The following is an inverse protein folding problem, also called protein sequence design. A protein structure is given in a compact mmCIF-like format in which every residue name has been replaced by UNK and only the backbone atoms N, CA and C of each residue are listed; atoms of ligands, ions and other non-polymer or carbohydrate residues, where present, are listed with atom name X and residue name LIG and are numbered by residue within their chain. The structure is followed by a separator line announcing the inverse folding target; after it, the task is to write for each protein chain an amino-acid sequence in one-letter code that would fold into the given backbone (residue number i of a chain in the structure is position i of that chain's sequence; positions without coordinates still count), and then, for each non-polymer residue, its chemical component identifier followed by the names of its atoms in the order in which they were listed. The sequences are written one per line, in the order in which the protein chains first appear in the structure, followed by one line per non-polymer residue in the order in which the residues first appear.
data_IF_719655878198
#
_entry.id   IF_719655878198
#
_cell.length_a   1.000
_cell.length_b   1.000
_cell.length_c   1.000
_cell.angle_alpha   90.00
_cell.angle_beta   90.00
_cell.angle_gamma   90.00
#
_symmetry.space_group_name_H-M   'P 1'
#
loop_
_entity.id
_entity.type
_entity.pdbx_description
1 polymer ?
#
# COMPACT_ATOMS: atom_id res chain seq x y z
N UNK A 1 -1.21 -2.72 22.11
CA UNK A 1 -1.68 -3.74 22.42
C UNK A 1 -2.61 -4.49 20.60
N UNK A 2 -3.52 -3.86 20.30
CA UNK A 2 -4.00 -4.54 18.85
C UNK A 2 -2.67 -4.87 17.53
N UNK A 3 -1.27 -3.89 17.69
CA UNK A 3 -0.44 -4.34 16.96
C UNK A 3 0.27 -5.78 16.99
N UNK A 4 0.23 -5.83 18.38
CA UNK A 4 0.32 -7.38 18.68
C UNK A 4 -0.42 -8.49 18.61
N UNK A 5 -1.45 -8.32 18.90
CA UNK A 5 -2.35 -8.99 18.38
C UNK A 5 -2.47 -9.03 17.17
N UNK A 6 -2.31 -8.47 15.93
CA UNK A 6 -2.66 -8.38 14.59
C UNK A 6 -1.15 -8.99 14.42
N UNK A 7 0.22 -9.37 15.03
CA UNK A 7 1.57 -9.85 14.57
C UNK A 7 0.98 -11.52 15.18
N UNK A 8 0.53 -11.79 16.36
CA UNK A 8 0.05 -12.92 16.48
C UNK A 8 -0.85 -14.09 15.74
N UNK A 9 -1.69 -13.37 15.22
CA UNK A 9 -2.65 -13.49 14.09
C UNK A 9 -2.42 -14.32 12.87
N UNK A 10 -1.34 -13.45 12.28
CA UNK A 10 -0.08 -13.48 11.32
C UNK A 10 0.70 -14.86 11.46
N UNK A 11 1.53 -15.01 12.62
CA UNK A 11 1.81 -16.12 12.70
C UNK A 11 1.08 -17.44 13.07
N UNK A 12 -0.23 -17.40 13.35
CA UNK A 12 -0.92 -18.45 13.67
C UNK A 12 -0.93 -18.99 11.76
N UNK A 13 -1.34 -17.87 11.06
CA UNK A 13 -2.36 -17.84 9.71
C UNK A 13 -1.01 -18.28 8.75
N UNK A 14 0.28 -17.65 8.92
CA UNK A 14 1.49 -18.31 8.38
C UNK A 14 2.04 -19.79 8.70
N UNK A 15 1.50 -20.22 9.90
CA UNK A 15 1.92 -21.23 10.46
C UNK A 15 1.24 -22.58 9.95
N UNK A 16 -0.19 -21.87 10.08
CA UNK A 16 -1.53 -23.02 9.48
C UNK A 16 -1.27 -23.15 8.01
N UNK A 17 -0.79 -22.10 7.25
CA UNK A 17 -0.70 -22.41 5.70
C UNK A 17 0.89 -22.83 5.37
N UNK A 18 1.63 -23.01 5.88
CA UNK A 18 2.65 -23.33 5.45
C UNK A 18 2.87 -24.85 5.40
N UNK A 19 2.18 -25.35 7.27
CA UNK A 19 2.09 -26.65 6.85
C UNK A 19 0.97 -27.43 6.47
N UNK A 20 -0.35 -26.84 6.19
CA UNK A 20 -1.11 -27.46 5.09
C UNK A 20 -0.11 -27.42 3.50
N UNK A 21 0.21 -26.37 3.31
CA UNK A 21 1.33 -26.90 1.80
C UNK A 21 2.52 -28.28 2.11
N UNK A 22 3.40 -27.60 3.14
CA UNK A 22 4.17 -29.01 3.45
C UNK A 22 3.59 -30.23 3.42
N UNK A 23 2.54 -30.36 3.99
CA UNK A 23 1.73 -31.79 4.12
C UNK A 23 1.19 -32.08 2.56
N UNK A 24 0.45 -31.21 1.72
CA UNK A 24 -0.29 -31.15 0.67
C UNK A 24 0.40 -31.38 -0.73
N UNK A 25 1.45 -30.73 -0.76
CA UNK A 25 2.77 -31.00 -1.76
C UNK A 25 4.27 -31.09 -2.17
N UNK A 26 4.03 -31.64 -3.23
CA UNK A 26 5.13 -32.68 -3.61
C UNK A 26 6.40 -32.14 -4.52
N UNK A 27 5.87 -30.79 -4.70
CA UNK A 27 6.47 -29.75 -5.11
C UNK A 27 7.51 -28.63 -4.33
N UNK A 28 8.14 -29.50 -3.65
CA UNK A 28 9.10 -28.74 -2.72
C UNK A 28 10.75 -29.24 -3.56
N UNK A 29 11.62 -28.05 -3.11
CA UNK A 29 12.88 -28.69 -4.09
C UNK A 29 13.42 -29.67 -3.58
N UNK A 30 14.73 -29.91 -4.55
CA UNK A 30 15.30 -31.71 -4.11
C UNK A 30 15.40 -31.85 -2.81
N UNK A 31 16.45 -30.52 -2.36
CA UNK A 31 16.98 -30.47 -1.15
C UNK A 31 16.28 -30.44 0.01
N UNK A 32 14.81 -30.61 -0.01
CA UNK A 32 14.08 -29.98 0.88
C UNK A 32 13.10 -31.52 1.34
N UNK A 33 12.73 -31.85 0.01
CA UNK A 33 11.96 -33.45 -0.14
C UNK A 33 11.99 -34.11 1.02
N UNK A 34 13.47 -34.72 1.36
CA UNK A 34 13.64 -35.66 2.62
C UNK A 34 13.10 -35.15 3.85
N UNK A 35 13.13 -33.58 4.62
CA UNK A 35 13.09 -33.25 5.48
C UNK A 35 12.11 -32.07 5.21
N UNK A 36 10.44 -32.71 5.72
CA UNK A 36 9.59 -31.68 5.54
C UNK A 36 9.66 -30.88 7.23
N UNK A 37 9.99 -31.15 7.66
CA UNK A 37 10.59 -30.22 8.92
C UNK A 37 11.35 -29.12 9.04
N UNK A 38 12.21 -29.32 7.59
CA UNK A 38 13.51 -28.04 7.57
C UNK A 38 12.36 -27.12 6.36
N UNK A 39 11.96 -27.58 5.55
CA UNK A 39 11.20 -27.15 4.39
C UNK A 39 10.27 -25.78 5.30
N UNK A 40 9.80 -26.07 6.37
CA UNK A 40 8.63 -25.91 7.45
C UNK A 40 9.51 -24.61 8.26
N UNK A 41 10.70 -25.00 8.79
CA UNK A 41 11.61 -23.75 9.41
C UNK A 41 11.80 -23.02 8.43
N UNK A 42 12.16 -23.11 6.95
CA UNK A 42 12.91 -22.25 6.19
C UNK A 42 11.93 -21.11 6.15
N UNK A 43 10.67 -21.96 5.15
CA UNK A 43 9.46 -20.84 5.21
C UNK A 43 8.67 -20.03 6.23
N UNK A 44 9.22 -20.84 7.31
CA UNK A 44 8.51 -20.20 8.74
C UNK A 44 9.65 -19.09 8.94
N UNK A 45 10.68 -19.04 8.68
CA UNK A 45 11.72 -18.13 9.78
C UNK A 45 11.28 -17.19 7.79
N UNK A 46 11.46 -17.10 6.76
CA UNK A 46 10.95 -15.90 5.57
C UNK A 46 9.98 -15.46 5.87
N UNK A 47 8.78 -16.16 6.37
CA UNK A 47 7.66 -15.53 6.94
C UNK A 47 7.31 -14.46 8.22
N UNK A 48 8.21 -14.63 8.93
CA UNK A 48 8.88 -13.78 10.46
C UNK A 48 9.64 -12.95 10.07
N UNK A 49 10.56 -12.95 8.75
CA UNK A 49 11.35 -11.86 8.92
C UNK A 49 10.44 -10.07 8.64
N UNK A 50 9.26 -10.32 7.85
CA UNK A 50 8.15 -9.25 7.60
C UNK A 50 7.60 -8.91 9.14
N UNK A 51 7.26 -9.26 9.92
CA UNK A 51 7.61 -9.20 11.36
C UNK A 51 8.68 -8.06 12.02
N UNK A 52 9.97 -8.76 11.59
CA UNK A 52 11.03 -8.14 12.22
C UNK A 52 11.12 -6.53 11.39
N UNK A 53 10.90 -6.94 10.30
CA UNK A 53 10.64 -5.39 8.91
C UNK A 53 9.94 -4.40 10.07
N UNK A 54 8.70 -5.05 10.25
CA UNK A 54 7.36 -4.33 10.81
C UNK A 54 7.78 -3.40 11.89
N UNK A 55 9.04 -4.03 12.63
CA UNK A 55 8.93 -3.77 14.13
C UNK A 55 10.48 -2.40 13.64
N UNK A 56 10.83 -2.83 12.89
CA UNK A 56 12.02 -1.86 12.28
C UNK A 56 11.55 -0.70 12.05
N UNK A 57 10.43 -0.19 11.49
CA UNK A 57 9.39 0.56 11.04
C UNK A 57 8.52 1.17 12.14
N UNK A 58 8.93 2.29 13.09
CA UNK A 58 8.25 2.48 14.22
C UNK A 58 7.17 3.46 13.59
N UNK A 59 7.11 4.18 12.67
CA UNK A 59 6.65 5.79 12.08
C UNK A 59 5.96 4.96 11.11
N UNK A 60 4.62 4.79 10.98
CA UNK A 60 4.23 4.42 9.73
C UNK A 60 3.01 5.50 9.57
N UNK A 61 3.30 6.59 8.25
CA UNK A 61 2.16 7.98 7.73
C UNK A 61 1.70 7.25 7.25
N UNK A 62 0.49 7.40 7.66
CA UNK A 62 -0.85 6.49 7.21
C UNK A 62 -1.25 7.25 5.76
N UNK A 63 -1.31 8.74 5.62
CA UNK A 63 -0.99 9.69 4.55
C UNK A 63 -0.22 9.15 3.45
N UNK A 64 1.43 9.09 3.45
CA UNK A 64 2.11 8.11 2.74
C UNK A 64 1.91 6.98 2.13
N UNK A 65 1.42 5.88 3.48
CA UNK A 65 1.38 4.53 2.42
C UNK A 65 -0.20 4.40 1.67
N UNK A 66 -1.36 5.72 2.06
CA UNK A 66 -2.67 5.49 1.44
C UNK A 66 -1.98 6.27 0.06
N UNK A 67 -1.08 7.17 0.15
CA UNK A 67 -0.68 7.91 -1.41
C UNK A 67 0.23 6.55 -2.31
N UNK A 68 0.52 6.28 -1.38
CA UNK A 68 1.80 5.09 -2.31
C UNK A 68 0.82 3.79 -2.87
N UNK A 69 -0.34 3.38 -2.14
CA UNK A 69 -1.19 2.63 -2.73
C UNK A 69 -2.50 2.22 -3.45
N UNK A 70 -2.78 4.11 -3.53
CA UNK A 70 -3.29 4.31 -4.38
C UNK A 70 -2.70 5.02 -5.71
N UNK A 71 -1.64 5.31 -5.49
CA UNK A 71 -0.93 5.80 -6.86
C UNK A 71 -0.42 4.08 -7.70
N UNK A 72 -0.33 3.16 -6.84
CA UNK A 72 0.31 1.96 -7.56
C UNK A 72 -0.79 1.40 -8.20
N UNK A 73 -2.26 1.49 -7.91
CA UNK A 73 -3.82 1.42 -8.34
C UNK A 73 -3.69 1.88 -9.37
N UNK A 74 -3.80 3.12 -9.25
CA UNK A 74 -4.43 4.01 -10.50
C UNK A 74 -3.37 3.63 -11.49
N UNK A 75 -1.82 4.09 -11.07
CA UNK A 75 -1.04 3.91 -12.18
C UNK A 75 -0.95 2.66 -12.75
N UNK A 76 -1.46 1.27 -12.23
CA UNK A 76 -1.27 0.18 -13.29
C UNK A 76 -2.16 0.27 -13.76
N UNK A 77 -3.78 0.59 -13.59
CA UNK A 77 -4.91 0.68 -14.43
C UNK A 77 -4.77 2.22 -15.32
N UNK A 78 -4.38 2.75 -14.83
CA UNK A 78 -3.21 3.91 -16.23
C UNK A 78 -2.76 3.53 -17.48
N UNK A 79 -1.01 2.64 -17.04
CA UNK A 79 -0.88 2.12 -17.68
C UNK A 79 -1.43 1.29 -18.90
N UNK A 80 -2.08 0.09 -18.08
CA UNK A 80 -3.19 -0.91 -19.08
C UNK A 80 -4.12 -0.47 -19.93
N UNK A 81 -4.96 0.76 -19.39
CA UNK A 81 -5.38 1.46 -20.20
C UNK A 81 -4.73 1.81 -21.85
N UNK A 82 -3.93 2.81 -21.31
CA UNK A 82 -2.89 3.41 -22.15
C UNK A 82 -2.52 2.10 -23.06
N UNK A 83 -1.55 1.44 -22.68
CA UNK A 83 -1.05 -0.31 -23.41
C UNK A 83 -2.47 -0.25 -24.37
N UNK A 84 -3.63 -0.79 -23.72
CA UNK A 84 -4.88 -0.81 -24.77
C UNK A 84 -5.00 -0.34 -25.59
N UNK A 85 -5.44 1.09 -25.47
CA UNK A 85 -5.63 1.85 -26.17
C UNK A 85 -4.37 2.51 -27.25
N UNK A 86 -3.06 2.00 -27.12
CA UNK A 86 -2.15 2.05 -28.17
C UNK A 86 -1.83 0.92 -28.85
N UNK A 87 -2.33 0.06 -28.22
CA UNK A 87 -2.00 -1.34 -29.09
C UNK A 87 -2.63 -1.90 -30.74
N UNK A 88 -3.12 -0.96 -30.87
CA UNK A 88 -3.43 -1.07 -33.11
C UNK A 88 -2.46 -0.17 -33.56
N UNK A 89 -1.73 0.83 -32.86
CA UNK A 89 -1.32 1.32 -33.87
C UNK A 89 0.76 0.78 -33.40
N UNK A 90 0.76 0.32 -32.52
CA UNK A 90 2.20 -0.80 -32.16
C UNK A 90 2.65 -1.35 -33.07
N UNK A 91 3.66 -1.49 -33.61
CA UNK A 91 4.28 -2.66 -34.33
C UNK A 91 4.13 -4.02 -33.80
N UNK A 92 4.22 -5.19 -34.01
CA UNK A 92 4.49 -6.15 -33.00
C UNK A 92 5.65 -6.35 -32.16
N UNK A 93 6.50 -6.29 -33.26
CA UNK A 93 8.50 -6.22 -32.35
C UNK A 93 8.38 -5.66 -30.87
N UNK A 94 7.60 -4.31 -31.05
CA UNK A 94 7.88 -2.86 -29.38
C UNK A 94 6.37 -3.49 -28.75
N UNK A 95 5.91 -4.74 -28.66
CA UNK A 95 4.48 -4.60 -27.77
C UNK A 95 4.98 -5.19 -26.53
N UNK A 96 6.23 -6.27 -26.36
CA UNK A 96 6.48 -6.54 -25.15
C UNK A 96 7.42 -5.29 -24.10
N UNK A 97 8.40 -4.89 -24.70
CA UNK A 97 9.15 -3.16 -24.28
C UNK A 97 8.13 -2.57 -23.99
N UNK A 98 7.29 -2.00 -25.02
CA UNK A 98 6.10 -0.62 -24.47
C UNK A 98 5.65 -1.70 -23.27
N UNK A 99 4.60 -2.44 -23.41
CA UNK A 99 4.14 -3.06 -21.67
C UNK A 99 4.76 -2.76 -20.51
N UNK A 100 6.38 -3.56 -20.75
CA UNK A 100 7.25 -3.05 -19.08
C UNK A 100 7.70 -1.70 -19.39
N UNK A 101 7.96 -0.74 -20.00
CA UNK A 101 7.78 0.48 -20.24
C UNK A 101 6.57 1.27 -19.29
N UNK A 102 5.72 0.91 -19.87
CA UNK A 102 4.56 1.90 -19.48
C UNK A 102 4.10 1.54 -17.96
N UNK A 103 4.46 -0.28 -18.04
CA UNK A 103 4.03 -0.53 -16.53
C UNK A 103 5.78 0.18 -15.35
N UNK A 104 6.43 0.38 -15.33
CA UNK A 104 7.18 0.72 -15.00
C UNK A 104 7.04 2.67 -15.00
N UNK A 105 6.81 3.29 -15.94
CA UNK A 105 6.85 4.66 -16.19
C UNK A 105 5.31 5.47 -14.83
N UNK A 106 3.93 4.42 -15.83
CA UNK A 106 2.93 5.37 -15.00
C UNK A 106 2.76 4.93 -13.13
N UNK A 107 2.66 4.00 -12.87
CA UNK A 107 3.00 3.68 -11.26
C UNK A 107 3.75 4.99 -10.91
N UNK A 108 4.99 4.52 -11.11
CA UNK A 108 5.87 5.34 -10.98
C UNK A 108 5.62 7.15 -10.77
N UNK A 109 5.19 7.76 -11.51
CA UNK A 109 4.82 9.24 -12.21
C UNK A 109 3.12 9.47 -11.25
N UNK A 110 2.23 8.25 -10.70
CA UNK A 110 1.10 8.48 -10.08
C UNK A 110 1.19 8.28 -8.66
N UNK A 111 2.23 7.50 -8.39
CA UNK A 111 3.45 7.95 -6.62
C UNK A 111 3.45 8.92 -6.72
N UNK A 112 4.44 9.60 -7.25
CA UNK A 112 5.09 10.79 -6.79
C UNK A 112 4.09 11.93 -7.03
N UNK A 113 3.34 12.06 -8.23
CA UNK A 113 2.71 12.76 -7.95
C UNK A 113 1.68 12.85 -6.91
N UNK A 114 1.17 11.31 -6.17
CA UNK A 114 0.62 11.75 -4.59
C UNK A 114 1.06 11.86 -3.97
N UNK A 115 2.12 11.95 -3.77
CA UNK A 115 3.39 12.19 -2.99
C UNK A 115 3.64 13.53 -2.51
N UNK A 116 3.45 14.12 -4.01
CA UNK A 116 4.03 15.86 -3.60
C UNK A 116 2.29 16.58 -3.46
N UNK A 117 1.44 16.25 -3.10
CA UNK A 117 0.05 16.67 -3.56
C UNK A 117 -0.64 16.73 -2.15
N UNK A 118 -0.21 15.29 -1.17
CA UNK A 118 -0.69 14.85 0.07
C UNK A 118 -0.55 16.32 1.14
N UNK A 119 0.13 16.24 0.92
CA UNK A 119 0.71 17.43 1.97
C UNK A 119 0.04 19.04 1.49
N UNK A 120 -0.60 19.42 0.54
CA UNK A 120 -1.12 20.83 0.13
C UNK A 120 -2.72 21.01 0.89
N UNK A 121 -3.18 19.80 1.05
CA UNK A 121 -4.54 20.23 1.38
C UNK A 121 -4.65 19.64 2.84
N UNK A 122 -3.66 20.50 3.47
CA UNK A 122 -4.45 20.80 5.00
C UNK A 122 -5.14 22.05 5.07
N UNK A 123 -6.27 21.65 5.25
CA UNK A 123 -7.35 22.25 5.88
C UNK A 123 -7.38 23.58 6.70
N UNK A 124 -6.35 24.92 7.03
CA UNK A 124 -6.41 26.09 7.75
C UNK A 124 -7.77 26.45 7.92
N UNK A 125 -8.38 25.31 9.28
CA UNK A 125 -9.45 26.37 9.92
C UNK A 125 -8.72 27.76 10.17
N UNK A 126 -9.30 28.92 9.72
CA UNK A 126 -9.03 30.35 10.33
C UNK A 126 -9.82 30.11 11.67
N UNK A 127 -9.36 30.66 12.81
CA UNK A 127 -9.63 30.49 13.89
C UNK A 127 -10.55 31.83 13.99
N UNK A 128 -11.97 31.97 13.55
CA UNK A 128 -12.97 33.24 13.92
C UNK A 128 -13.33 33.09 15.25
N UNK A 129 -12.61 33.87 15.78
CA UNK A 129 -13.52 34.42 17.47
C UNK A 129 -14.50 35.24 17.01
N UNK A 130 -15.73 34.41 16.69
CA UNK A 130 -17.24 35.34 16.90
C UNK A 130 -17.04 36.14 18.08
N UNK A 131 -17.00 37.52 18.21
CA UNK A 131 -16.70 38.47 18.90
C UNK A 131 -18.72 38.37 18.96
N UNK A 132 -19.27 38.77 20.52
CA UNK A 132 -20.49 38.88 20.08
C UNK A 132 -20.78 40.63 20.16
N UNK A 133 -21.02 40.66 19.20
CA UNK A 133 -21.68 42.29 18.64
C UNK A 133 -22.98 42.64 19.36
N UNK A 134 -22.70 43.20 21.07
CA UNK A 134 -24.06 43.60 21.78
C UNK A 134 -24.57 44.79 20.61
N UNK A 135 -25.52 44.53 19.52
CA UNK A 135 -26.07 45.35 19.34
C UNK A 135 -27.15 46.46 20.54
N UNK A 136 -27.07 46.97 20.73
CA UNK A 136 -28.10 48.40 20.82
C UNK A 136 -28.74 48.51 22.41
N UNK A 137 -27.57 49.16 23.00
CA UNK A 137 -28.58 48.92 24.19
C UNK A 137 -29.26 50.49 24.75
N UNK A 138 -29.67 51.21 23.92
CA UNK A 138 -30.14 52.41 23.97
C UNK A 138 -31.47 53.15 22.88
N UNK A 139 -32.60 52.93 23.30
CA UNK A 139 -33.77 53.29 22.74
C UNK A 139 -34.03 54.55 22.74
N UNK A 140 -33.77 55.34 21.33
CA UNK A 140 -33.89 56.66 20.86
C UNK A 140 -35.75 57.20 20.98
N UNK A 141 -35.85 57.30 22.22
CA UNK A 141 -37.78 58.26 22.46
C UNK A 141 -37.36 59.79 22.20
N UNK A 142 -37.84 60.47 20.95
CA UNK A 142 -37.93 61.89 21.54
C UNK A 142 -38.99 62.60 21.81
#
# INVERSE_FOLDING_TARGET
MLLNIIRAIYLVVCGGAIAAYVSTESSLPSFLAPHPLLAFSVLMIVSSSVIFVDILIPKKRIDVISAVYFGLLIGFLLSYLTYTALQPVMFQEYKGISLMVMNLIFPYLCVTMLLQTKDKFRFIIPYIEFAKEVRGGRPYVL
#
